data_IF_438517057598
#
_entry.id   IF_438517057598
#
_cell.length_a   1.000
_cell.length_b   1.000
_cell.length_c   1.000
_cell.angle_alpha   90.00
_cell.angle_beta   90.00
_cell.angle_gamma   90.00
#
_symmetry.space_group_name_H-M   'P 1'
#
loop_
_entity.id
_entity.type
_entity.pdbx_description
1 polymer ?
#
# COMPACT_ATOMS: atom_id res chain seq x y z
N UNK A 1 51.77 60.29 -20.97
CA UNK A 1 51.32 60.85 -19.93
C UNK A 1 50.44 60.83 -18.45
N UNK A 2 51.06 60.51 -17.56
CA UNK A 2 50.65 60.20 -16.23
C UNK A 2 49.13 60.11 -16.01
N UNK A 3 48.78 59.14 -14.71
CA UNK A 3 49.57 58.46 -13.56
C UNK A 3 48.81 57.39 -12.79
N UNK A 4 49.64 56.20 -12.55
CA UNK A 4 48.86 55.30 -11.67
C UNK A 4 48.51 55.94 -10.31
N UNK A 5 47.30 55.21 -9.84
CA UNK A 5 46.95 55.28 -8.03
C UNK A 5 46.32 54.18 -7.58
N UNK A 6 47.28 53.27 -7.17
CA UNK A 6 46.46 52.17 -6.57
C UNK A 6 47.13 52.50 -4.91
N UNK A 7 45.87 52.11 -4.18
CA UNK A 7 45.91 52.68 -2.49
C UNK A 7 46.05 51.23 -2.45
N UNK A 8 46.60 50.51 -0.86
CA UNK A 8 46.72 49.24 -0.50
C UNK A 8 46.51 49.63 0.81
N UNK A 9 45.86 48.59 1.42
CA UNK A 9 45.99 48.26 3.41
C UNK A 9 46.37 48.84 4.12
N UNK A 10 45.37 49.36 5.39
CA UNK A 10 45.61 48.88 6.61
C UNK A 10 44.18 48.01 7.00
N UNK A 11 44.25 47.34 8.18
CA UNK A 11 45.07 46.49 8.56
C UNK A 11 44.58 46.47 10.06
N UNK A 12 43.28 45.56 10.15
CA UNK A 12 43.12 45.46 11.78
C UNK A 12 43.19 43.97 12.11
N UNK A 13 44.51 43.38 12.30
CA UNK A 13 44.38 42.06 12.54
C UNK A 13 44.33 42.15 14.30
N UNK A 14 43.26 41.98 14.94
CA UNK A 14 43.82 41.51 16.50
C UNK A 14 41.81 40.54 16.86
N UNK A 15 41.86 39.52 17.50
CA UNK A 15 42.56 38.39 17.23
C UNK A 15 42.01 37.31 17.76
N UNK A 16 42.50 35.87 17.97
CA UNK A 16 41.80 34.86 17.60
C UNK A 16 41.85 34.67 19.25
N UNK A 17 40.98 34.33 20.27
CA UNK A 17 40.87 33.69 21.35
C UNK A 17 39.66 32.35 21.50
N UNK A 18 39.90 31.26 21.21
CA UNK A 18 39.06 30.33 21.05
C UNK A 18 38.41 29.78 22.38
N UNK A 19 36.76 29.67 22.64
CA UNK A 19 36.58 29.46 23.73
C UNK A 19 35.37 28.40 23.31
N UNK A 20 35.14 27.55 23.15
CA UNK A 20 33.77 26.25 22.35
C UNK A 20 34.77 25.73 20.94
N UNK A 21 34.92 24.60 21.30
CA UNK A 21 35.75 24.30 20.14
C UNK A 21 34.78 23.60 19.11
N UNK A 22 34.24 24.63 18.07
CA UNK A 22 33.62 24.23 16.95
C UNK A 22 34.44 23.32 16.19
N UNK A 23 34.04 21.22 16.14
CA UNK A 23 34.47 20.65 15.64
C UNK A 23 34.90 20.77 14.54
N UNK A 24 35.68 19.74 13.44
CA UNK A 24 35.43 19.92 12.06
C UNK A 24 34.19 20.62 11.09
N UNK A 25 34.63 22.16 10.91
CA UNK A 25 33.69 22.40 9.64
C UNK A 25 32.83 21.71 8.72
N UNK A 26 32.77 21.07 8.81
CA UNK A 26 31.73 20.43 7.93
C UNK A 26 31.53 20.84 6.21
N UNK A 27 32.42 20.64 5.25
CA UNK A 27 32.15 21.31 3.75
C UNK A 27 31.39 20.38 3.41
N UNK A 28 29.50 21.40 2.91
CA UNK A 28 28.66 20.51 2.86
C UNK A 28 29.04 19.61 1.11
N UNK A 29 28.88 18.52 1.13
CA UNK A 29 28.91 17.88 -0.56
C UNK A 29 27.76 18.92 -1.09
N UNK A 30 28.42 18.88 -2.54
CA UNK A 30 27.24 19.41 -3.50
C UNK A 30 26.34 18.81 -4.01
N UNK A 31 25.09 19.19 -4.19
CA UNK A 31 23.90 18.38 -4.72
C UNK A 31 23.99 18.62 -6.28
N UNK A 32 23.86 17.52 -7.02
CA UNK A 32 23.87 17.66 -8.40
C UNK A 32 22.54 16.68 -8.88
N UNK A 33 23.27 16.93 -10.06
CA UNK A 33 21.73 16.16 -10.87
C UNK A 33 22.48 15.55 -12.00
N UNK A 34 22.01 14.05 -11.83
CA UNK A 34 22.86 13.19 -13.24
C UNK A 34 22.87 13.56 -13.95
N UNK A 35 24.15 13.50 -15.41
CA UNK A 35 23.86 13.94 -16.67
C UNK A 35 23.00 13.53 -17.24
N UNK A 36 23.07 14.27 -18.72
CA UNK A 36 21.56 13.80 -19.26
C UNK A 36 22.21 12.33 -20.61
N UNK A 37 20.91 11.53 -20.03
CA UNK A 37 20.96 10.29 -20.01
C UNK A 37 19.56 9.56 -20.63
N UNK A 38 19.64 8.70 -22.11
CA UNK A 38 18.60 7.71 -22.44
C UNK A 38 18.07 6.38 -22.32
N UNK A 39 17.95 5.60 -21.07
CA UNK A 39 17.66 4.83 -20.69
C UNK A 39 16.01 4.27 -20.47
N UNK A 40 16.13 3.12 -20.81
CA UNK A 40 14.67 2.47 -20.48
C UNK A 40 15.21 1.47 -18.77
N UNK A 41 14.03 1.21 -18.23
CA UNK A 41 14.05 0.33 -17.03
C UNK A 41 12.96 -0.53 -17.41
N UNK A 42 12.90 -1.83 -16.87
CA UNK A 42 12.13 -2.69 -16.26
C UNK A 42 12.16 -3.30 -15.25
N UNK A 43 10.93 -3.50 -14.19
CA UNK A 43 11.46 -3.65 -13.09
C UNK A 43 10.06 -5.37 -12.78
N UNK A 44 10.43 -6.06 -12.65
CA UNK A 44 9.07 -7.22 -12.13
C UNK A 44 9.60 -7.40 -10.84
N UNK A 45 8.50 -7.82 -9.66
CA UNK A 45 9.16 -7.79 -8.27
C UNK A 45 8.08 -8.56 -7.73
N UNK A 46 8.04 -9.75 -6.45
CA UNK A 46 7.46 -11.12 -6.39
C UNK A 46 6.87 -10.20 -4.88
N UNK A 47 5.82 -10.09 -4.19
CA UNK A 47 5.09 -9.70 -3.31
C UNK A 47 4.71 -10.76 -2.32
N UNK A 48 5.20 -10.91 -1.41
CA UNK A 48 4.11 -12.10 -0.36
C UNK A 48 4.01 -11.19 0.54
N UNK A 49 2.64 -10.77 0.59
CA UNK A 49 1.84 -9.80 1.05
C UNK A 49 0.82 -10.93 2.14
N UNK A 50 0.32 -9.84 3.03
CA UNK A 50 -0.62 -10.26 4.28
C UNK A 50 -1.33 -8.92 4.17
N UNK A 51 -2.81 -8.90 3.95
CA UNK A 51 -3.78 -7.79 4.20
C UNK A 51 -4.51 -7.83 5.87
N UNK A 52 -4.31 -6.85 5.80
CA UNK A 52 -5.03 -6.58 7.34
C UNK A 52 -5.99 -5.36 6.64
N UNK A 53 -6.83 -5.30 8.49
CA UNK A 53 -8.03 -4.35 7.88
C UNK A 53 -7.89 -3.12 9.63
N UNK A 54 -8.79 -2.68 9.42
CA UNK A 54 -9.08 -1.75 10.89
C UNK A 54 -9.84 -2.75 11.99
N UNK A 55 -9.95 -2.38 13.17
CA UNK A 55 -10.47 -3.11 14.27
C UNK A 55 -12.29 -3.45 14.09
N UNK A 56 -12.93 -2.67 12.94
CA UNK A 56 -13.83 -3.03 12.67
C UNK A 56 -14.52 -3.89 12.03
N UNK A 57 -13.29 -4.32 11.25
CA UNK A 57 -13.36 -5.82 10.03
C UNK A 57 -11.92 -6.76 10.47
N UNK A 58 -11.47 -6.19 11.55
CA UNK A 58 -10.41 -7.43 11.82
C UNK A 58 -11.44 -8.72 12.60
N UNK A 59 -12.20 -8.05 13.08
CA UNK A 59 -12.19 -9.18 14.15
C UNK A 59 -14.23 -9.46 13.94
N UNK A 60 -14.53 -10.66 14.08
CA UNK A 60 -15.93 -10.88 13.94
C UNK A 60 -16.63 -10.90 15.40
N UNK A 61 -17.26 -9.47 15.16
CA UNK A 61 -18.01 -9.72 16.34
C UNK A 61 -19.65 -10.29 17.12
N UNK A 62 -20.01 -10.41 17.91
CA UNK A 62 -21.03 -11.30 18.66
C UNK A 62 -20.87 -12.58 17.83
N UNK A 63 -19.62 -13.37 17.74
CA UNK A 63 -19.08 -14.42 17.43
C UNK A 63 -18.20 -14.98 19.36
N UNK A 64 -18.32 -16.41 18.83
CA UNK A 64 -17.34 -17.21 19.51
C UNK A 64 -16.41 -17.89 18.70
N UNK A 65 -14.73 -18.01 19.16
CA UNK A 65 -14.47 -17.17 20.24
C UNK A 65 -14.48 -15.49 19.98
N UNK A 66 -14.80 -15.02 21.34
CA UNK A 66 -14.82 -13.81 21.42
C UNK A 66 -13.74 -12.62 20.46
N UNK A 67 -13.78 -12.03 20.01
CA UNK A 67 -12.86 -11.07 19.50
C UNK A 67 -11.69 -11.51 18.70
N UNK A 68 -11.88 -12.85 18.02
CA UNK A 68 -10.94 -13.55 17.16
C UNK A 68 -10.76 -13.09 16.29
N UNK A 69 -9.19 -12.51 15.79
CA UNK A 69 -8.66 -11.92 14.91
C UNK A 69 -9.09 -12.61 13.34
N UNK A 70 -9.72 -12.40 12.36
CA UNK A 70 -9.73 -13.06 11.40
C UNK A 70 -8.25 -12.49 10.51
N UNK A 71 -7.36 -13.33 10.27
CA UNK A 71 -6.06 -13.59 10.30
C UNK A 71 -6.41 -13.68 8.37
N UNK A 72 -5.49 -12.91 7.61
CA UNK A 72 -5.60 -13.46 6.16
C UNK A 72 -4.43 -14.10 5.79
N UNK A 73 -4.69 -14.82 5.03
CA UNK A 73 -3.62 -16.22 4.69
C UNK A 73 -2.30 -14.79 4.26
N UNK A 74 -1.48 -15.72 4.18
CA UNK A 74 -0.18 -15.11 3.06
C UNK A 74 -0.16 -14.98 1.76
N UNK A 75 -0.11 -14.50 0.96
CA UNK A 75 -0.23 -14.57 -0.64
C UNK A 75 1.14 -13.74 -1.38
N UNK A 76 1.15 -14.56 -2.70
CA UNK A 76 1.47 -14.28 -3.57
C UNK A 76 1.20 -12.87 -4.56
N UNK A 77 1.59 -11.38 -4.64
CA UNK A 77 1.32 -10.51 -5.57
C UNK A 77 2.33 -10.30 -6.76
N UNK A 78 1.70 -8.87 -7.31
CA UNK A 78 3.23 -8.78 -8.27
C UNK A 78 3.23 -7.26 -8.13
N UNK A 79 4.50 -6.93 -8.35
CA UNK A 79 5.04 -5.14 -9.00
C UNK A 79 6.13 -5.48 -10.19
N UNK A 80 4.96 -4.62 -10.97
CA UNK A 80 5.58 -4.14 -12.35
C UNK A 80 5.90 -3.28 -12.70
N UNK A 81 7.00 -2.59 -13.00
CA UNK A 81 7.52 -1.36 -13.39
C UNK A 81 8.16 -0.96 -14.84
N UNK A 82 7.92 -0.16 -15.28
CA UNK A 82 8.39 0.18 -16.80
C UNK A 82 8.95 2.01 -16.33
N UNK A 83 10.28 2.50 -16.52
CA UNK A 83 10.27 3.52 -16.65
C UNK A 83 11.42 4.17 -17.96
N UNK A 84 11.24 5.28 -18.14
CA UNK A 84 12.19 6.18 -19.27
C UNK A 84 12.78 7.41 -18.78
N UNK A 85 13.75 6.95 -18.80
CA UNK A 85 14.79 7.97 -18.50
C UNK A 85 15.05 8.92 -19.72
N UNK A 86 14.59 10.64 -19.41
CA UNK A 86 14.75 11.66 -20.14
C UNK A 86 15.80 12.54 -19.62
N UNK A 87 16.59 13.73 -20.88
CA UNK A 87 17.45 14.43 -20.00
C UNK A 87 18.06 14.66 -18.99
N UNK A 88 18.18 15.79 -18.35
CA UNK A 88 19.17 15.84 -16.98
C UNK A 88 18.55 15.07 -15.72
N UNK A 89 18.59 14.08 -15.82
CA UNK A 89 17.45 13.19 -14.15
C UNK A 89 16.24 13.13 -14.08
N UNK A 90 15.62 13.34 -15.08
CA UNK A 90 14.20 13.27 -15.12
C UNK A 90 13.94 11.77 -15.58
N UNK A 91 12.53 11.69 -14.91
CA UNK A 91 12.23 10.67 -15.69
C UNK A 91 10.62 10.24 -15.59
N UNK A 92 9.64 9.01 -16.23
CA UNK A 92 8.63 8.86 -16.60
C UNK A 92 8.54 7.28 -16.05
N UNK A 93 7.30 6.81 -14.99
CA UNK A 93 7.24 5.48 -14.33
C UNK A 93 5.55 5.31 -14.95
N UNK A 94 5.53 4.40 -15.77
CA UNK A 94 4.57 3.13 -14.99
C UNK A 94 4.46 2.62 -13.55
N UNK A 95 3.84 2.07 -12.65
CA UNK A 95 3.70 1.15 -11.94
C UNK A 95 2.09 0.61 -11.75
N UNK A 96 2.30 -0.78 -11.36
CA UNK A 96 1.36 -1.97 -11.37
C UNK A 96 1.32 -2.54 -10.80
N UNK A 97 0.68 -2.68 -9.25
CA UNK A 97 0.59 -3.39 -8.35
C UNK A 97 -0.89 -4.53 -7.81
N UNK A 98 -0.58 -5.78 -8.36
CA UNK A 98 -1.44 -6.53 -7.87
C UNK A 98 -1.19 -7.34 -6.73
N UNK A 99 -2.72 -7.33 -6.19
CA UNK A 99 -2.60 -8.96 -5.06
C UNK A 99 -3.76 -9.12 -4.31
N UNK A 100 -3.86 -10.08 -4.43
CA UNK A 100 -5.47 -11.54 -4.26
C UNK A 100 -5.06 -12.58 -3.50
N UNK A 101 -5.71 -12.28 -2.27
CA UNK A 101 -5.63 -13.13 -1.37
C UNK A 101 -7.39 -14.23 -0.50
N UNK A 102 -7.09 -15.29 -0.52
CA UNK A 102 -8.36 -16.01 0.40
C UNK A 102 -8.31 -16.41 1.68
N UNK A 103 -8.97 -16.05 2.54
CA UNK A 103 -9.31 -16.57 4.26
C UNK A 103 -10.10 -18.07 3.71
N UNK A 104 -9.23 -19.13 3.94
CA UNK A 104 -10.28 -20.25 3.96
C UNK A 104 -11.33 -20.29 4.94
N UNK A 105 -12.15 -21.36 5.02
CA UNK A 105 -13.04 -21.45 5.64
C UNK A 105 -12.62 -21.27 7.46
N UNK A 106 -13.02 -20.74 8.06
CA UNK A 106 -12.79 -20.42 9.61
C UNK A 106 -14.37 -20.55 10.23
N UNK A 107 -14.37 -21.58 11.01
CA UNK A 107 -15.63 -21.75 12.18
C UNK A 107 -15.46 -20.52 12.65
N UNK A 108 -16.63 -19.87 13.16
CA UNK A 108 -17.34 -19.45 14.23
C UNK A 108 -18.31 -20.25 14.90
N UNK A 109 -19.00 -19.25 16.04
CA UNK A 109 -20.34 -19.94 16.49
C UNK A 109 -20.81 -18.45 16.68
N UNK A 110 -21.69 -18.28 15.88
CA UNK A 110 -23.02 -16.91 16.53
C UNK A 110 -23.73 -17.20 16.41
N UNK A 111 -24.67 -15.60 15.99
CA UNK A 111 -26.47 -16.31 16.01
C UNK A 111 -26.46 -15.58 14.63
N UNK A 112 -27.64 -16.65 14.14
CA UNK A 112 -28.76 -16.63 13.17
C UNK A 112 -29.78 -16.01 13.27
N UNK A 113 -29.83 -14.68 13.01
CA UNK A 113 -31.24 -14.39 13.23
C UNK A 113 -31.86 -14.12 11.69
N UNK A 114 -32.98 -14.52 11.33
CA UNK A 114 -33.60 -14.29 10.16
C UNK A 114 -34.70 -13.64 10.13
N UNK A 115 -34.51 -12.31 9.49
CA UNK A 115 -35.38 -11.52 9.58
C UNK A 115 -36.69 -11.32 9.23
N UNK A 116 -37.18 -12.30 8.19
CA UNK A 116 -38.82 -12.88 7.66
C UNK A 116 -39.74 -13.85 8.47
N UNK A 117 -39.21 -14.45 9.76
CA UNK A 117 -39.91 -15.85 10.88
C UNK A 117 -40.25 -14.97 12.02
N UNK A 118 -39.79 -13.72 12.26
CA UNK A 118 -40.37 -13.85 14.10
C UNK A 118 -39.45 -14.45 14.74
N UNK A 119 -38.66 -15.41 14.58
CA UNK A 119 -38.40 -16.68 14.97
C UNK A 119 -36.84 -15.70 16.04
N UNK A 120 -36.77 -16.02 17.44
CA UNK A 120 -35.59 -15.27 18.50
C UNK A 120 -34.90 -15.66 17.72
N UNK A 121 -33.37 -15.08 17.85
CA UNK A 121 -32.29 -15.74 17.43
C UNK A 121 -31.61 -16.72 17.93
N UNK A 122 -31.13 -17.46 16.75
CA UNK A 122 -30.95 -19.22 17.11
C UNK A 122 -29.57 -19.03 16.75
N UNK A 123 -28.84 -19.93 18.06
CA UNK A 123 -27.14 -19.61 17.82
C UNK A 123 -26.59 -21.08 17.19
N UNK A 124 -26.01 -20.84 15.89
CA UNK A 124 -25.48 -21.34 15.00
C UNK A 124 -23.98 -21.30 14.77
N UNK A 125 -23.18 -22.46 14.37
CA UNK A 125 -21.99 -22.38 13.83
C UNK A 125 -22.47 -22.05 12.37
N UNK A 126 -21.07 -21.17 11.83
CA UNK A 126 -20.85 -20.80 10.51
C UNK A 126 -19.36 -20.96 10.25
N UNK A 127 -19.39 -21.13 8.98
CA UNK A 127 -18.12 -20.82 8.21
C UNK A 127 -17.89 -19.21 7.54
N UNK A 128 -16.82 -18.93 7.77
CA UNK A 128 -16.66 -17.43 7.16
C UNK A 128 -15.14 -17.74 6.37
N UNK A 129 -15.60 -17.66 5.02
CA UNK A 129 -14.95 -17.44 3.85
C UNK A 129 -14.82 -15.55 3.26
N UNK A 130 -13.28 -15.12 3.51
CA UNK A 130 -13.14 -13.78 3.11
C UNK A 130 -11.97 -13.90 1.81
N UNK A 131 -12.04 -12.82 0.60
CA UNK A 131 -11.58 -12.63 -0.21
C UNK A 131 -11.20 -11.45 -0.27
N UNK A 132 -9.66 -10.93 -0.70
CA UNK A 132 -9.35 -9.75 -0.50
C UNK A 132 -8.38 -9.32 -2.11
N UNK A 133 -8.51 -8.46 -3.03
CA UNK A 133 -7.72 -7.81 -4.17
C UNK A 133 -7.35 -6.24 -3.93
N UNK A 134 -6.30 -6.09 -4.41
CA UNK A 134 -5.99 -4.98 -4.81
C UNK A 134 -5.48 -4.55 -6.39
N UNK A 135 -6.09 -3.72 -6.92
CA UNK A 135 -4.84 -3.39 -8.20
C UNK A 135 -4.67 -1.74 -8.03
N UNK A 136 -3.30 -1.65 -7.71
CA UNK A 136 -3.09 -0.07 -7.93
C UNK A 136 -1.98 0.16 -9.29
N UNK A 137 -2.33 1.41 -9.74
CA UNK A 137 -1.74 1.75 -11.15
C UNK A 137 -1.35 2.95 -10.90
N UNK A 138 0.04 3.33 -10.76
CA UNK A 138 0.75 5.06 -10.87
C UNK A 138 1.53 5.08 -11.87
N UNK A 139 1.36 6.49 -12.66
CA UNK A 139 1.92 6.98 -13.63
C UNK A 139 2.64 8.69 -13.13
N UNK A 140 4.22 8.28 -12.62
CA UNK A 140 4.49 9.59 -12.12
C UNK A 140 5.60 9.92 -13.23
N UNK A 141 5.92 10.96 -13.01
CA UNK A 141 7.31 12.05 -13.14
C UNK A 141 8.24 12.34 -12.33
N UNK A 142 9.16 11.66 -12.17
CA UNK A 142 10.75 11.83 -11.26
C UNK A 142 11.70 12.94 -11.76
N UNK A 143 12.22 13.35 -10.76
CA UNK A 143 13.51 13.82 -10.79
C UNK A 143 14.95 13.51 -10.31
N UNK A 144 15.09 12.76 -10.66
CA UNK A 144 16.93 12.07 -9.71
C UNK A 144 17.31 13.42 -9.33
N UNK A 145 18.52 13.38 -8.31
CA UNK A 145 18.83 14.01 -7.41
C UNK A 145 20.66 13.70 -6.27
N UNK A 146 21.76 13.96 -7.07
CA UNK A 146 22.56 12.95 -6.39
C UNK A 146 23.05 14.33 -4.75
N UNK A 147 23.21 13.80 -3.76
CA UNK A 147 23.06 14.80 -2.42
C UNK A 147 24.62 14.60 -2.61
N UNK A 148 25.54 13.54 -2.71
CA UNK A 148 26.58 12.94 -2.59
C UNK A 148 26.97 11.90 -3.55
N UNK A 149 28.21 11.24 -3.34
CA UNK A 149 29.17 10.41 -3.98
C UNK A 149 27.98 9.01 -3.66
N UNK A 150 27.77 9.09 -2.69
CA UNK A 150 27.09 7.93 -1.70
C UNK A 150 25.32 8.25 -1.71
N UNK A 151 25.04 9.06 -1.83
CA UNK A 151 23.39 9.32 -1.55
C UNK A 151 22.86 10.15 -2.56
N UNK A 152 21.64 9.31 -2.97
CA UNK A 152 20.88 9.46 -4.55
C UNK A 152 19.68 9.59 -3.82
N UNK A 153 18.77 10.68 -4.17
CA UNK A 153 17.40 10.65 -4.17
C UNK A 153 16.70 10.88 -5.35
N UNK A 154 15.59 10.65 -5.23
CA UNK A 154 14.66 10.59 -6.32
C UNK A 154 12.90 11.45 -5.97
N UNK A 155 12.95 12.36 -6.35
CA UNK A 155 11.57 12.61 -6.03
C UNK A 155 10.56 12.51 -7.12
N UNK A 156 9.39 12.15 -6.76
CA UNK A 156 8.09 12.06 -7.83
C UNK A 156 6.93 12.64 -7.62
N UNK A 157 6.17 12.87 -8.64
CA UNK A 157 4.70 13.07 -8.07
C UNK A 157 3.79 12.44 -9.56
N UNK A 158 2.83 12.58 -9.51
CA UNK A 158 2.13 11.69 -10.80
C UNK A 158 0.42 11.33 -10.23
N UNK A 159 -0.03 10.63 -10.79
CA UNK A 159 -1.48 9.88 -10.68
C UNK A 159 -1.06 8.80 -10.23
N UNK A 160 -2.41 8.29 -8.89
CA UNK A 160 -2.69 7.04 -9.07
C UNK A 160 -3.68 6.64 -9.10
N UNK A 161 -4.47 5.54 -9.63
CA UNK A 161 -5.37 4.75 -9.39
C UNK A 161 -5.73 3.55 -8.53
N UNK A 162 -6.30 3.31 -7.80
CA UNK A 162 -6.43 2.23 -6.82
C UNK A 162 -7.90 1.79 -6.87
N UNK A 163 -8.06 0.32 -6.86
CA UNK A 163 -8.94 -0.44 -6.96
C UNK A 163 -8.44 -1.60 -6.03
N UNK A 164 -9.72 -1.52 -4.63
CA UNK A 164 -9.40 -2.26 -3.59
C UNK A 164 -10.90 -3.00 -3.28
N UNK A 165 -10.88 -4.36 -3.44
CA UNK A 165 -12.09 -5.17 -3.14
C UNK A 165 -11.98 -6.53 -1.83
N UNK A 166 -13.00 -6.44 -1.06
CA UNK A 166 -13.29 -7.18 0.01
C UNK A 166 -14.33 -7.91 0.17
N UNK A 167 -14.80 -9.16 -0.20
CA UNK A 167 -16.06 -9.96 -0.17
C UNK A 167 -15.93 -11.01 0.79
N UNK A 168 -16.62 -10.86 1.83
CA UNK A 168 -17.01 -12.07 2.55
C UNK A 168 -18.42 -12.66 2.56
N UNK A 169 -18.49 -14.18 2.87
CA UNK A 169 -19.56 -14.58 3.26
C UNK A 169 -19.48 -15.45 4.18
N UNK A 170 -20.58 -15.37 5.00
CA UNK A 170 -21.04 -16.52 6.09
C UNK A 170 -21.47 -17.84 5.76
N UNK A 171 -21.68 -19.10 5.66
CA UNK A 171 -22.10 -19.73 5.27
C UNK A 171 -22.63 -20.73 6.59
N UNK A 172 -24.23 -20.53 7.16
CA UNK A 172 -24.26 -21.29 8.65
C UNK A 172 -24.42 -22.26 8.16
N UNK A 173 -24.16 -23.54 9.55
CA UNK A 173 -24.03 -24.97 9.38
C UNK A 173 -25.86 -25.03 9.85
N UNK A 174 -27.07 -25.50 9.60
CA UNK A 174 -28.10 -25.57 10.09
C UNK A 174 -28.26 -26.85 10.76
N UNK A 175 -27.27 -27.97 9.80
CA UNK A 175 -28.16 -29.20 10.27
C UNK A 175 -27.93 -30.04 11.85
N UNK A 176 -27.69 -28.97 12.55
CA UNK A 176 -27.98 -28.90 14.24
C UNK A 176 -29.59 -28.29 14.67
N UNK A 177 -30.24 -27.40 13.54
CA UNK A 177 -31.33 -26.52 14.23
C UNK A 177 -32.49 -27.73 13.42
N UNK A 178 -33.05 -28.47 13.94
CA UNK A 178 -33.92 -29.47 14.00
C UNK A 178 -35.65 -28.96 13.49
N UNK A 179 -35.52 -27.79 13.29
CA UNK A 179 -36.63 -26.96 12.72
C UNK A 179 -36.21 -26.69 10.84
N UNK A 180 -35.38 -27.01 10.49
CA UNK A 180 -34.59 -26.09 9.17
C UNK A 180 -33.50 -27.12 8.60
N UNK A 181 -34.22 -28.39 8.05
CA UNK A 181 -33.62 -29.42 8.02
C UNK A 181 -33.28 -29.15 6.56
N UNK A 182 -33.47 -28.01 5.42
CA UNK A 182 -32.88 -28.19 4.18
C UNK A 182 -32.59 -26.86 3.67
N UNK A 183 -31.96 -25.52 3.98
CA UNK A 183 -31.87 -24.23 3.81
C UNK A 183 -30.28 -23.75 4.57
N UNK A 184 -29.39 -23.66 3.21
CA UNK A 184 -27.98 -23.26 4.21
C UNK A 184 -28.18 -21.43 3.63
N UNK A 185 -28.30 -21.08 5.38
CA UNK A 185 -28.47 -19.90 4.90
C UNK A 185 -27.21 -19.21 4.76
N UNK A 186 -26.77 -17.87 3.92
CA UNK A 186 -26.18 -17.28 4.04
C UNK A 186 -25.86 -15.95 4.02
N UNK A 187 -24.84 -15.29 4.45
CA UNK A 187 -24.92 -13.88 4.80
C UNK A 187 -23.49 -13.13 4.12
N UNK A 188 -23.77 -12.79 2.61
CA UNK A 188 -22.47 -11.76 2.32
C UNK A 188 -22.58 -10.66 2.43
N UNK A 189 -20.82 -9.85 2.48
CA UNK A 189 -20.78 -8.73 3.23
C UNK A 189 -19.19 -8.48 1.78
N UNK A 190 -20.23 -7.47 0.89
CA UNK A 190 -19.09 -6.89 0.10
C UNK A 190 -18.73 -5.63 0.33
N UNK A 191 -17.23 -5.25 0.14
CA UNK A 191 -17.03 -3.85 0.33
C UNK A 191 -16.02 -3.49 -0.74
N UNK A 192 -16.34 -2.52 -1.77
CA UNK A 192 -15.40 -1.84 -2.84
C UNK A 192 -15.11 -0.32 -2.99
N UNK A 193 -13.85 -0.10 -3.39
CA UNK A 193 -13.07 1.03 -3.17
C UNK A 193 -13.05 1.84 -4.92
N UNK A 194 -12.83 2.46 -5.66
CA UNK A 194 -12.26 3.05 -6.88
C UNK A 194 -11.99 4.18 -6.94
N UNK A 195 -10.71 4.46 -6.62
CA UNK A 195 -10.27 6.25 -6.40
C UNK A 195 -9.51 6.07 -7.54
N UNK A 196 -9.31 7.53 -7.67
CA UNK A 196 -8.25 8.20 -8.63
C UNK A 196 -7.59 9.25 -7.86
N UNK A 197 -6.25 9.88 -7.88
CA UNK A 197 -5.92 10.85 -7.42
C UNK A 197 -4.52 11.19 -7.81
N UNK A 198 -3.64 12.42 -7.29
CA UNK A 198 -2.62 12.68 -7.42
C UNK A 198 -2.01 11.72 -6.25
N UNK A 199 -0.68 11.38 -6.46
CA UNK A 199 0.70 10.62 -5.90
C UNK A 199 1.67 11.12 -5.77
N UNK A 200 2.53 11.65 -4.26
CA UNK A 200 3.59 12.04 -4.25
C UNK A 200 4.81 11.28 -3.50
N UNK A 201 5.99 11.13 -4.06
CA UNK A 201 7.03 10.54 -3.20
C UNK A 201 8.15 10.65 -3.57
N UNK A 202 9.07 9.81 -2.44
CA UNK A 202 10.64 10.01 -2.44
C UNK A 202 11.19 8.40 -2.39
N UNK A 203 12.18 8.55 -3.25
CA UNK A 203 12.96 7.16 -3.19
C UNK A 203 14.40 7.77 -2.91
N UNK A 204 15.06 7.13 -1.57
CA UNK A 204 16.09 7.55 -1.12
C UNK A 204 17.28 5.62 -1.04
N UNK A 205 18.47 5.91 -1.54
CA UNK A 205 19.21 5.32 -1.85
C UNK A 205 20.53 5.44 -1.30
N UNK A 206 21.20 4.59 -0.10
CA UNK A 206 22.46 4.69 0.14
C UNK A 206 23.26 3.75 -0.79
N UNK A 207 24.49 4.16 -1.29
CA UNK A 207 25.57 3.05 -1.29
C UNK A 207 26.10 2.51 -0.35
N UNK A 208 26.71 1.87 0.15
CA UNK A 208 27.46 0.63 0.84
C UNK A 208 28.76 0.54 0.52
N UNK A 209 29.08 0.21 -1.05
CA UNK A 209 29.34 -0.18 -2.28
C UNK A 209 29.22 0.23 -3.25
N UNK A 210 30.09 -0.09 -4.35
CA UNK A 210 30.26 0.32 -5.82
C UNK A 210 28.79 -0.40 -6.50
N UNK A 211 28.58 -1.96 -5.96
CA UNK A 211 27.10 -2.61 -6.15
C UNK A 211 26.22 -2.94 -5.07
N UNK A 212 26.07 -2.61 -3.75
CA UNK A 212 25.13 -2.75 -2.69
C UNK A 212 24.84 -1.38 -2.35
N UNK A 213 23.53 -1.15 -2.16
CA UNK A 213 22.93 0.01 -1.52
C UNK A 213 21.44 -0.54 -0.93
N UNK A 214 21.55 0.32 0.41
CA UNK A 214 20.34 0.16 0.97
C UNK A 214 19.04 1.15 0.00
N UNK A 215 18.07 1.04 0.17
CA UNK A 215 17.05 1.73 -0.44
C UNK A 215 15.96 2.03 1.00
N UNK A 216 15.19 3.06 0.67
CA UNK A 216 13.90 3.85 1.64
C UNK A 216 13.47 4.51 0.44
N UNK A 217 12.05 3.57 0.59
CA UNK A 217 10.87 4.55 -0.71
C UNK A 217 10.19 5.18 0.84
N UNK A 218 9.37 5.97 0.30
CA UNK A 218 8.21 6.48 0.77
C UNK A 218 7.39 7.31 0.00
N UNK A 219 6.15 6.99 0.04
CA UNK A 219 4.95 7.53 -1.18
C UNK A 219 3.41 8.08 -0.20
N UNK A 220 3.10 8.84 -0.65
CA UNK A 220 1.54 9.27 -0.66
C UNK A 220 0.60 9.93 -1.49
N UNK A 221 -0.58 9.16 -1.16
CA UNK A 221 -1.45 10.10 -2.27
C UNK A 221 -2.59 9.89 -1.30
N UNK A 222 -3.94 10.67 -2.22
CA UNK A 222 -5.10 11.42 -2.13
C UNK A 222 -5.96 11.12 -2.99
N UNK A 223 -6.63 9.93 -2.82
CA UNK A 223 -7.61 9.42 -3.71
C UNK A 223 -9.27 9.78 -3.56
N UNK A 224 -9.75 10.51 -4.55
CA UNK A 224 -11.33 10.88 -4.67
C UNK A 224 -11.85 9.81 -5.44
N UNK A 225 -12.31 9.16 -4.82
CA UNK A 225 -13.71 7.35 -5.40
C UNK A 225 -14.58 7.56 -5.00
N UNK A 226 -15.24 6.43 -5.20
CA UNK A 226 -16.55 5.63 -4.71
C UNK A 226 -16.54 4.52 -4.13
N UNK A 227 -16.98 4.06 -2.77
CA UNK A 227 -16.96 3.43 -2.05
C UNK A 227 -18.55 2.93 -2.34
N UNK A 228 -18.64 1.67 -2.07
CA UNK A 228 -19.81 0.73 -2.06
C UNK A 228 -19.54 -0.01 -1.09
N UNK A 229 -21.01 -0.71 -0.52
CA UNK A 229 -21.12 -1.78 0.62
C UNK A 229 -22.48 -2.27 0.04
N UNK A 230 -22.26 -3.67 0.40
CA UNK A 230 -23.58 -4.59 -0.45
C UNK A 230 -23.43 -5.83 0.63
N UNK A 231 -24.15 -5.84 2.29
CA UNK A 231 -24.25 -6.73 2.27
C UNK A 231 -25.95 -7.51 2.16
N UNK A 232 -26.11 -8.63 2.45
CA UNK A 232 -27.41 -9.05 2.50
C UNK A 232 -27.42 -10.03 2.70
N UNK A 233 -28.61 -11.01 3.28
CA UNK A 233 -29.32 -12.55 4.24
C UNK A 233 -29.93 -13.31 2.88
N UNK A 234 -29.71 -14.00 2.36
CA UNK A 234 -29.58 -15.20 1.50
C UNK A 234 -30.30 -16.53 1.84
N UNK A 235 -31.62 -17.25 1.81
CA UNK A 235 -31.56 -17.95 1.99
C UNK A 235 -32.03 -18.82 0.60
N UNK A 236 -31.24 -20.12 1.24
CA UNK A 236 -31.78 -21.62 0.01
C UNK A 236 -32.79 -22.30 0.14
N UNK A 237 -33.13 -22.73 -1.25
CA UNK A 237 -32.81 -23.33 -2.27
C UNK A 237 -32.65 -21.80 -2.99
N UNK A 238 -34.22 -21.37 -2.94
CA UNK A 238 -34.32 -20.22 -3.68
C UNK A 238 -33.22 -18.89 -4.19
N UNK A 239 -32.01 -19.34 -3.51
CA UNK A 239 -31.47 -17.97 -3.24
C UNK A 239 -32.04 -16.78 -3.41
N UNK A 240 -33.10 -16.16 -2.28
CA UNK A 240 -34.04 -15.35 -2.24
C UNK A 240 -33.11 -14.31 -1.11
N UNK A 241 -32.82 -13.06 -1.93
CA UNK A 241 -32.32 -12.19 -0.79
C UNK A 241 -33.26 -11.86 0.20
N UNK A 242 -33.63 -11.59 1.41
CA UNK A 242 -34.50 -11.82 2.49
C UNK A 242 -34.40 -10.64 3.15
N UNK A 243 -33.35 -9.99 3.06
CA UNK A 243 -32.87 -8.62 3.50
C UNK A 243 -31.32 -8.32 2.96
N UNK A 244 -31.32 -6.68 2.36
CA UNK A 244 -30.33 -6.51 2.62
C UNK A 244 -29.73 -4.93 2.75
N UNK A 245 -28.53 -4.52 3.12
CA UNK A 245 -28.01 -2.99 2.61
C UNK A 245 -27.44 -3.03 1.74
N UNK A 246 -27.63 -1.72 1.08
CA UNK A 246 -26.80 -1.16 0.16
C UNK A 246 -26.34 -0.23 0.35
N UNK A 247 -25.34 0.76 0.71
CA UNK A 247 -24.27 1.97 0.69
C UNK A 247 -23.36 2.41 -0.39
N UNK A 248 -23.83 3.56 -0.94
CA UNK A 248 -22.56 4.04 -1.58
C UNK A 248 -22.19 5.60 -1.34
N UNK A 249 -21.39 5.57 -1.37
CA UNK A 249 -20.49 6.96 -1.08
C UNK A 249 -19.12 7.61 -1.75
N UNK A 250 -19.21 8.80 -2.00
CA UNK A 250 -18.22 9.46 -2.48
C UNK A 250 -17.35 10.10 -0.90
N UNK A 251 -15.86 9.67 -1.85
CA UNK A 251 -15.11 10.28 -0.26
C UNK A 251 -13.57 10.47 -0.71
N UNK A 252 -12.63 10.95 0.27
CA UNK A 252 -11.02 11.32 -0.18
C UNK A 252 -10.15 10.28 0.73
N UNK A 253 -10.26 9.44 -0.26
CA UNK A 253 -8.52 8.44 0.53
C UNK A 253 -7.50 8.67 0.77
N UNK A 254 -7.28 9.03 1.90
CA UNK A 254 -5.49 8.90 1.96
C UNK A 254 -4.94 7.81 2.02
N UNK A 255 -3.32 7.72 1.33
CA UNK A 255 -2.85 6.54 1.65
C UNK A 255 -1.74 6.64 1.68
N UNK A 256 -0.41 6.21 2.50
CA UNK A 256 1.14 5.77 2.88
C UNK A 256 1.35 4.45 2.33
N UNK A 257 2.44 4.60 1.57
CA UNK A 257 3.35 3.38 1.10
C UNK A 257 4.67 4.13 1.72
N UNK A 258 5.38 2.74 2.35
CA UNK A 258 6.91 2.67 2.61
C UNK A 258 7.43 1.39 2.36
N UNK A 259 8.82 1.56 2.10
CA UNK A 259 9.63 0.34 1.14
C UNK A 259 10.93 0.50 1.78
N UNK A 260 11.45 -0.69 2.44
CA UNK A 260 12.94 -0.51 2.82
C UNK A 260 13.57 -2.06 2.46
N UNK A 261 14.64 -1.84 2.16
CA UNK A 261 15.21 -2.62 1.18
C UNK A 261 16.84 -2.28 1.15
N UNK A 262 17.33 -3.40 0.42
CA UNK A 262 18.56 -3.76 0.02
C UNK A 262 18.82 -3.74 -1.75
N UNK A 263 19.72 -3.19 -2.32
CA UNK A 263 19.57 -3.34 -3.51
C UNK A 263 21.32 -3.55 -4.10
N UNK A 264 21.39 -5.03 -4.92
CA UNK A 264 22.66 -5.17 -5.36
C UNK A 264 22.60 -5.15 -7.02
N UNK A 265 23.38 -4.08 -7.76
CA UNK A 265 23.76 -3.88 -8.88
C UNK A 265 24.67 -5.18 -9.27
N UNK A 266 24.30 -5.24 -10.63
CA UNK A 266 25.45 -6.64 -11.14
C UNK A 266 24.96 -6.20 -12.90
N UNK A 267 26.68 -5.95 -13.30
CA UNK A 267 26.74 -5.59 -14.94
C UNK A 267 26.36 -6.75 -15.55
N UNK A 268 25.22 -6.59 -16.88
CA UNK A 268 25.13 -7.66 -17.79
C UNK A 268 25.33 -7.13 -19.27
N UNK A 269 25.71 -8.28 -20.11
CA UNK A 269 26.14 -7.95 -21.38
C UNK A 269 25.26 -6.76 -21.99
N UNK A 270 23.57 -6.96 -21.66
CA UNK A 270 22.57 -5.88 -21.55
C UNK A 270 22.77 -4.23 -21.14
N UNK A 271 23.28 -4.27 -19.95
CA UNK A 271 22.94 -3.07 -19.33
C UNK A 271 22.96 -3.27 -17.23
N UNK A 272 22.59 -2.73 -16.66
CA UNK A 272 22.85 -3.66 -15.44
C UNK A 272 21.30 -3.78 -14.62
N UNK A 273 21.78 -4.86 -13.80
CA UNK A 273 20.45 -6.17 -13.45
C UNK A 273 20.72 -5.77 -11.72
N UNK A 274 19.84 -4.86 -11.20
CA UNK A 274 19.72 -5.06 -9.96
C UNK A 274 18.86 -5.67 -9.51
N UNK A 275 19.17 -6.46 -8.62
CA UNK A 275 18.77 -7.13 -7.32
C UNK A 275 17.99 -6.49 -6.10
N UNK A 276 16.86 -6.71 -6.05
CA UNK A 276 16.12 -6.19 -5.21
C UNK A 276 15.03 -6.74 -3.79
N UNK A 277 15.66 -6.75 -3.08
CA UNK A 277 14.64 -7.51 -1.86
C UNK A 277 14.44 -6.28 -0.54
N UNK A 278 13.56 -6.83 0.37
CA UNK A 278 13.28 -6.01 1.52
C UNK A 278 11.96 -6.74 1.78
N UNK A 279 11.51 -5.21 2.15
CA UNK A 279 9.88 -5.53 3.52
C UNK A 279 9.56 -3.79 2.56
N UNK A 280 7.77 -4.18 2.55
CA UNK A 280 6.76 -2.89 2.13
C UNK A 280 5.66 -3.12 2.87
N UNK A 281 5.13 -1.83 3.27
CA UNK A 281 3.70 -1.54 4.03
C UNK A 281 3.28 -0.45 3.00
N UNK A 282 1.78 -0.95 3.06
CA UNK A 282 1.00 0.35 2.41
C UNK A 282 -0.27 -0.16 3.26
N UNK A 283 -0.96 1.48 3.22
CA UNK A 283 -1.94 1.60 4.25
C UNK A 283 -3.11 2.40 3.49
N UNK A 284 -4.33 2.37 3.35
CA UNK A 284 -5.57 2.91 2.56
C UNK A 284 -6.40 3.01 4.09
N UNK A 285 -6.26 4.80 4.33
CA UNK A 285 -7.40 5.06 5.53
C UNK A 285 -8.69 4.81 5.21
N UNK A 286 -9.97 4.61 5.61
CA UNK A 286 -11.01 4.42 6.06
C UNK A 286 -11.62 4.78 3.80
N UNK A 287 -10.94 3.45 3.75
CA UNK A 287 -11.15 3.21 2.18
C UNK A 287 -12.47 2.28 2.11
N UNK A 288 -12.64 1.42 2.69
CA UNK A 288 -13.89 0.68 2.90
C UNK A 288 -14.31 0.33 4.15
N UNK A 289 -15.91 -0.08 3.98
CA UNK A 289 -16.98 -0.02 4.61
C UNK A 289 -17.36 -1.13 5.22
N UNK A 290 -17.59 -1.52 7.05
CA UNK A 290 -17.96 -2.62 7.32
C UNK A 290 -19.07 -2.78 8.36
N UNK A 291 -19.94 -3.65 8.45
CA UNK A 291 -20.91 -2.76 9.22
C UNK A 291 -20.98 -4.51 10.40
N UNK A 292 -20.75 -4.32 11.38
CA UNK A 292 -21.02 -5.42 12.81
C UNK A 292 -22.27 -6.35 12.33
N UNK A 293 -21.19 -7.75 12.56
CA UNK A 293 -22.16 -8.87 12.71
C UNK A 293 -23.40 -8.47 13.95
N UNK A 294 -24.19 -9.25 13.97
CA UNK A 294 -25.19 -10.15 13.58
C UNK A 294 -25.88 -9.30 12.32
N UNK A 295 -27.04 -8.00 12.95
CA UNK A 295 -27.38 -7.42 12.41
C UNK A 295 -27.31 -6.36 10.94
N UNK A 296 -28.15 -6.47 9.96
CA UNK A 296 -28.01 -5.80 8.94
C UNK A 296 -28.77 -4.43 8.76
N UNK A 297 -29.22 -3.86 10.56
CA UNK A 297 -29.60 -2.72 10.28
C UNK A 297 -28.55 -1.49 11.62
N UNK A 298 -27.34 -2.32 11.48
CA UNK A 298 -26.83 -1.19 12.49
C UNK A 298 -25.69 0.07 11.59
N UNK A 299 -25.07 1.01 12.39
CA UNK A 299 -24.60 1.52 11.17
C UNK A 299 -22.90 1.33 10.62
N UNK A 300 -22.90 1.55 9.65
CA UNK A 300 -21.98 1.20 8.14
C UNK A 300 -20.52 2.66 9.15
N UNK A 301 -19.57 1.51 8.79
CA UNK A 301 -18.39 2.25 9.53
C UNK A 301 -17.56 2.35 8.53
N UNK A 302 -16.95 3.36 8.44
CA UNK A 302 -15.11 3.42 7.56
C UNK A 302 -14.14 2.25 8.14
N UNK A 303 -13.80 1.96 7.42
CA UNK A 303 -12.57 0.90 7.88
C UNK A 303 -10.87 0.93 7.27
N UNK A 304 -9.67 0.86 7.16
CA UNK A 304 -8.82 1.15 7.05
C UNK A 304 -8.33 -0.25 6.05
N UNK A 305 -7.48 -0.62 5.28
CA UNK A 305 -7.13 -1.80 4.46
C UNK A 305 -5.17 -1.35 4.05
N UNK A 306 -4.91 -2.35 5.04
CA UNK A 306 -3.26 -2.45 4.80
C UNK A 306 -3.14 -3.79 4.41
N UNK A 307 -1.75 -3.20 3.47
CA UNK A 307 -0.92 -4.35 2.92
C UNK A 307 0.39 -4.55 3.67
N UNK A 308 1.43 -5.68 3.91
CA UNK A 308 2.35 -5.57 4.09
C UNK A 308 3.37 -6.91 3.57
N UNK A 309 4.22 -6.84 3.75
CA UNK A 309 5.22 -8.27 3.72
C UNK A 309 6.67 -8.13 3.21
N UNK A 310 7.26 -9.12 2.97
CA UNK A 310 8.29 -8.94 2.25
C UNK A 310 8.21 -8.99 0.63
N UNK A 311 9.44 -8.50 0.13
CA UNK A 311 9.24 -8.38 -1.85
C UNK A 311 10.81 -8.86 -2.21
N UNK A 312 11.00 -9.59 -2.89
CA UNK A 312 12.41 -9.69 -3.63
C UNK A 312 11.59 -9.32 -5.47
N UNK A 313 12.66 -8.73 -6.09
CA UNK A 313 12.77 -8.48 -7.64
C UNK A 313 13.75 -8.08 -8.44
N UNK A 314 13.70 -7.65 -9.46
CA UNK A 314 14.68 -7.89 -10.48
C UNK A 314 14.73 -6.67 -11.34
N UNK A 315 15.09 -5.71 -11.17
CA UNK A 315 15.06 -4.43 -12.44
C UNK A 315 16.49 -4.41 -13.63
N UNK A 316 15.91 -4.22 -14.76
CA UNK A 316 16.70 -4.37 -15.63
C UNK A 316 16.72 -3.14 -16.33
N UNK A 317 18.19 -2.07 -16.37
CA UNK A 317 18.39 -0.63 -17.22
C UNK A 317 18.82 -1.11 -18.55
N UNK A 318 18.13 -0.66 -19.42
CA UNK A 318 19.85 -0.96 -20.62
C UNK A 318 19.05 0.95 -21.47
N UNK A 319 20.45 0.86 -22.02
CA UNK A 319 20.35 1.65 -23.29
C UNK A 319 19.26 2.41 -23.83
N UNK A 320 18.63 3.23 -24.43
CA UNK A 320 17.31 3.23 -25.22
C UNK A 320 17.99 4.07 -26.65
#
# INVERSE_FOLDING_TARGET
>A
MFKKTTIAVLGLAASVATAGGMGPVCTPGNVTVPCVTKLWDFSAQALYLRSIYGSEKSIQFGTLPVNKEIKNDWNWGYFLEGSYHFNTGSDITVNWMHFSTSTGPTEFFGVLNIPVTGLPPIPAPFDFISRNRIDQVNVVMGQHTDISMRKKMRFYAGMQYANIQSTATNYYITEFIPALVTNPFSKFDNTDYKGFGPVVGIDYAYNLTDSLSVTANGGGSVLYGTNRYHAGFVVSPQQAIVEQVFFRKRGIVPSLEAKLGINYARPTPIGLANIQAGYQVVNYFHVLEEQPFPNLFGPIRPVDYGLFGPYFGLKLIGNA
#
